data_IF_888701293214
#
_entry.id   IF_888701293214
#
_cell.length_a   1.000
_cell.length_b   1.000
_cell.length_c   1.000
_cell.angle_alpha   90.00
_cell.angle_beta   90.00
_cell.angle_gamma   90.00
#
_symmetry.space_group_name_H-M   'P 1'
#
loop_
_entity.id
_entity.type
_entity.pdbx_description
1 polymer ?
#
# COMPACT_ATOMS: atom_id res chain seq x y z
N UNK A 1 -1.16 5.12 0.17
CA UNK A 1 -1.73 6.62 0.75
C UNK A 1 -0.30 7.45 0.86
N UNK A 2 -0.10 8.84 -0.04
CA UNK A 2 1.10 9.35 0.19
C UNK A 2 0.73 10.67 0.85
N UNK A 3 1.65 10.96 1.92
CA UNK A 3 1.09 12.09 2.82
C UNK A 3 2.67 13.42 2.00
N UNK A 4 2.25 14.28 2.15
CA UNK A 4 2.66 15.64 2.11
C UNK A 4 3.63 15.92 2.95
N UNK A 5 5.01 15.82 2.68
CA UNK A 5 6.24 16.22 3.51
C UNK A 5 5.87 17.96 4.07
N UNK A 6 6.02 18.28 5.32
CA UNK A 6 5.79 19.53 5.15
C UNK A 6 7.16 20.52 5.23
N UNK A 7 8.32 20.00 5.49
CA UNK A 7 9.06 20.90 5.07
C UNK A 7 9.73 21.27 3.47
N UNK A 8 9.19 20.03 2.95
CA UNK A 8 8.97 20.00 1.47
C UNK A 8 8.40 20.77 0.71
N UNK A 9 6.89 20.20 0.94
CA UNK A 9 5.61 20.74 0.65
C UNK A 9 5.81 19.79 -0.49
N UNK A 10 6.25 19.13 -0.78
CA UNK A 10 6.25 18.17 -1.38
C UNK A 10 5.94 16.19 -1.30
N UNK A 11 5.24 15.55 -1.74
CA UNK A 11 5.02 13.99 -1.55
C UNK A 11 6.38 13.01 -1.98
N UNK A 12 7.02 12.31 -1.77
CA UNK A 12 7.94 11.41 -2.23
C UNK A 12 7.87 10.79 -3.28
N UNK A 13 6.44 10.92 -3.84
CA UNK A 13 6.23 10.56 -5.49
C UNK A 13 6.60 11.58 -6.20
N UNK A 14 6.13 12.73 -6.02
CA UNK A 14 6.53 14.11 -6.50
C UNK A 14 8.36 14.30 -6.75
N UNK A 15 8.86 14.10 -5.53
CA UNK A 15 10.66 14.09 -5.46
C UNK A 15 11.22 13.03 -5.78
N UNK A 16 10.46 12.06 -6.28
CA UNK A 16 11.12 10.88 -7.11
C UNK A 16 10.49 10.66 -8.47
N UNK A 17 9.33 10.71 -8.64
CA UNK A 17 8.74 10.78 -10.13
C UNK A 17 8.20 11.71 -10.98
N UNK A 18 8.51 12.85 -10.07
CA UNK A 18 7.99 14.52 -10.79
C UNK A 18 6.40 14.45 -10.74
N UNK A 19 5.82 13.40 -10.23
CA UNK A 19 4.06 13.66 -10.58
C UNK A 19 3.61 12.50 -9.34
N UNK A 20 2.67 13.15 -8.73
CA UNK A 20 1.68 12.03 -7.86
C UNK A 20 1.07 10.84 -8.56
N UNK A 21 1.18 9.63 -8.30
CA UNK A 21 0.33 8.50 -8.93
C UNK A 21 -1.14 8.83 -8.19
N UNK A 22 -1.87 8.95 -9.50
CA UNK A 22 -3.64 9.02 -8.91
C UNK A 22 -4.10 7.38 -9.42
N UNK A 23 -5.41 7.32 -8.71
CA UNK A 23 -5.98 6.08 -8.66
C UNK A 23 -6.88 6.28 -10.06
N UNK A 24 -6.78 4.88 -10.65
CA UNK A 24 -7.40 4.73 -11.83
C UNK A 24 -8.78 4.87 -11.26
N UNK A 25 -9.80 5.23 -11.55
CA UNK A 25 -11.20 5.15 -11.10
C UNK A 25 -11.72 3.66 -12.21
N UNK A 26 -12.72 2.94 -11.13
CA UNK A 26 -13.24 1.67 -11.36
C UNK A 26 -13.55 1.80 -13.15
N UNK A 27 -13.40 1.08 -14.02
CA UNK A 27 -14.28 0.86 -15.27
C UNK A 27 -15.29 0.65 -15.14
N UNK A 28 -16.57 1.70 -15.48
CA UNK A 28 -17.73 0.91 -15.58
C UNK A 28 -18.49 1.05 -16.60
N UNK A 29 -19.47 0.11 -17.33
CA UNK A 29 -20.06 -0.41 -18.53
C UNK A 29 -20.15 1.08 -19.45
N UNK A 30 -20.84 1.78 -18.60
CA UNK A 30 -21.52 2.89 -18.77
C UNK A 30 -20.29 4.07 -19.78
N UNK A 31 -19.18 3.89 -18.73
CA UNK A 31 -17.90 4.75 -19.28
C UNK A 31 -17.25 3.72 -20.48
N UNK A 32 -17.40 2.85 -20.15
CA UNK A 32 -16.41 2.20 -21.44
C UNK A 32 -17.09 2.27 -22.90
N UNK A 33 -18.82 2.15 -22.89
CA UNK A 33 -19.50 2.15 -23.95
C UNK A 33 -19.34 3.71 -24.50
N UNK A 34 -19.76 4.69 -23.92
CA UNK A 34 -19.18 6.35 -24.50
C UNK A 34 -17.54 6.56 -24.75
N UNK A 35 -16.45 5.55 -24.57
CA UNK A 35 -15.20 5.89 -24.62
C UNK A 35 -15.05 4.99 -26.07
N UNK A 36 -15.79 3.79 -26.30
CA UNK A 36 -15.73 3.30 -27.56
C UNK A 36 -16.66 3.83 -28.56
N UNK A 37 -17.22 5.05 -28.08
CA UNK A 37 -18.03 5.85 -29.34
C UNK A 37 -17.06 6.80 -29.54
N UNK A 38 -16.22 7.52 -28.86
CA UNK A 38 -15.70 8.71 -28.72
C UNK A 38 -13.99 7.74 -29.33
N UNK A 39 -13.77 6.80 -29.28
CA UNK A 39 -11.94 6.70 -29.07
C UNK A 39 -12.32 4.91 -30.53
N UNK A 40 -12.80 4.84 -30.33
CA UNK A 40 -12.87 3.66 -31.35
C UNK A 40 -13.01 2.07 -30.57
N UNK A 41 -13.56 0.81 -30.81
CA UNK A 41 -13.72 -0.29 -29.88
C UNK A 41 -12.07 -0.58 -30.05
N UNK A 42 -11.15 -1.17 -30.82
CA UNK A 42 -9.86 -1.58 -30.30
C UNK A 42 -9.62 -1.24 -29.72
N UNK A 43 -8.94 0.15 -29.33
CA UNK A 43 -8.25 0.79 -28.97
C UNK A 43 -9.02 0.58 -26.77
N UNK A 44 -9.99 1.31 -27.05
CA UNK A 44 -10.64 1.01 -25.73
C UNK A 44 -10.42 -0.01 -25.21
N UNK A 45 -11.21 -1.51 -25.61
CA UNK A 45 -11.30 -2.64 -25.05
C UNK A 45 -9.87 -3.13 -24.91
N UNK A 46 -8.52 -2.83 -25.64
CA UNK A 46 -7.00 -2.85 -24.81
C UNK A 46 -7.29 -2.21 -23.81
N UNK A 47 -7.11 -1.46 -23.73
CA UNK A 47 -7.00 -0.39 -22.22
C UNK A 47 -7.90 -0.96 -21.52
N UNK A 48 -8.88 -0.99 -21.33
CA UNK A 48 -9.97 -2.05 -20.25
C UNK A 48 -9.29 -2.86 -19.74
N UNK A 49 -8.42 -4.20 -20.78
CA UNK A 49 -8.09 -5.32 -20.57
C UNK A 49 -6.57 -4.50 -19.66
N UNK A 50 -5.76 -4.07 -19.94
CA UNK A 50 -4.58 -3.63 -19.60
C UNK A 50 -5.01 -2.91 -17.78
N UNK A 51 -6.18 -2.09 -17.68
CA UNK A 51 -6.35 -1.76 -16.60
C UNK A 51 -6.99 -3.04 -15.46
N UNK A 52 -7.72 -3.71 -16.27
CA UNK A 52 -8.10 -4.93 -15.23
C UNK A 52 -6.88 -5.83 -14.46
N UNK A 53 -6.19 -5.95 -15.64
CA UNK A 53 -4.85 -6.82 -15.71
C UNK A 53 -4.15 -5.69 -14.27
N UNK A 54 -4.23 -4.47 -14.37
CA UNK A 54 -2.95 -3.85 -13.47
C UNK A 54 -3.38 -3.79 -11.93
N UNK A 55 -5.11 -4.31 -11.89
CA UNK A 55 -6.22 -4.18 -10.95
C UNK A 55 -5.24 -5.81 -10.38
N UNK A 56 -5.66 -6.64 -10.84
CA UNK A 56 -5.05 -8.19 -10.56
C UNK A 56 -3.66 -8.08 -9.98
N UNK A 57 -2.76 -7.75 -10.57
CA UNK A 57 -0.90 -7.33 -10.38
C UNK A 57 -1.49 -6.69 -8.94
N UNK A 58 -2.20 -5.57 -8.82
CA UNK A 58 -1.93 -4.54 -7.73
C UNK A 58 -2.59 -5.77 -6.38
N UNK A 59 -3.53 -6.36 -6.62
CA UNK A 59 -4.44 -7.07 -5.29
C UNK A 59 -3.42 -8.28 -4.85
N UNK A 60 -2.99 -9.29 -5.99
CA UNK A 60 -1.60 -9.62 -5.60
C UNK A 60 -0.58 -9.06 -4.90
N UNK A 61 0.00 -8.08 -5.34
CA UNK A 61 0.82 -7.46 -4.66
C UNK A 61 0.55 -7.05 -3.22
N UNK A 62 -0.65 -6.69 -2.64
CA UNK A 62 -1.29 -6.86 -1.75
C UNK A 62 -1.21 -7.87 -0.51
N UNK A 63 -1.78 -8.95 -1.33
CA UNK A 63 -1.34 -10.54 -0.56
C UNK A 63 0.10 -10.52 -0.54
N UNK A 64 0.99 -10.89 -1.04
CA UNK A 64 1.84 -10.40 -0.90
C UNK A 64 2.75 -9.66 0.69
N UNK A 65 2.15 -8.47 0.33
CA UNK A 65 2.73 -7.54 1.36
C UNK A 65 2.17 -7.93 2.65
N UNK A 66 0.79 -8.73 2.67
CA UNK A 66 0.68 -8.85 3.87
C UNK A 66 0.70 -10.46 4.67
N UNK A 67 0.99 -11.16 3.52
CA UNK A 67 1.74 -12.06 3.69
C UNK A 67 3.59 -12.22 4.91
N UNK A 68 4.02 -11.24 3.56
CA UNK A 68 5.48 -10.96 4.30
C UNK A 68 5.29 -10.20 5.58
N UNK A 69 4.25 -9.02 6.15
CA UNK A 69 4.18 -8.93 7.28
C UNK A 69 3.96 -9.71 8.33
N UNK A 70 3.04 -10.56 8.07
CA UNK A 70 2.59 -12.08 8.95
C UNK A 70 4.13 -12.74 9.13
N UNK A 71 4.83 -12.89 8.15
CA UNK A 71 6.18 -13.83 8.11
C UNK A 71 7.24 -12.82 9.35
N UNK A 72 7.31 -11.49 9.08
CA UNK A 72 8.36 -10.75 9.67
C UNK A 72 7.75 -10.90 11.13
N UNK A 73 6.24 -10.56 11.81
CA UNK A 73 5.58 -10.50 13.14
C UNK A 73 6.39 -12.27 13.48
N UNK A 74 6.43 -13.06 12.82
CA UNK A 74 6.38 -14.33 13.28
C UNK A 74 8.05 -14.11 13.60
N UNK A 75 8.78 -13.77 12.89
CA UNK A 75 10.02 -13.91 13.16
C UNK A 75 10.80 -13.03 14.05
N UNK A 76 10.44 -11.83 14.10
CA UNK A 76 10.60 -11.31 14.89
C UNK A 76 9.89 -10.76 16.43
N UNK A 77 8.99 -11.91 16.59
CA UNK A 77 8.73 -12.78 17.91
C UNK A 77 8.83 -14.17 18.27
N UNK A 78 10.16 -14.78 17.55
CA UNK A 78 10.80 -15.75 18.08
C UNK A 78 11.97 -15.85 18.73
N UNK A 79 11.89 -14.46 18.96
CA UNK A 79 13.07 -14.23 19.43
C UNK A 79 12.90 -13.46 20.89
N UNK A 80 11.81 -12.70 20.91
CA UNK A 80 11.01 -12.49 21.98
C UNK A 80 11.26 -13.38 23.60
N UNK A 81 11.36 -12.69 24.67
CA UNK A 81 11.71 -13.90 26.04
C UNK A 81 10.35 -13.67 26.28
N UNK A 82 10.32 -14.56 26.92
CA UNK A 82 8.77 -15.70 27.49
C UNK A 82 8.57 -14.58 28.52
N UNK A 83 9.33 -13.93 29.03
CA UNK A 83 8.83 -12.64 30.05
C UNK A 83 7.90 -11.47 29.73
N UNK A 84 7.58 -11.58 28.31
CA UNK A 84 6.38 -10.68 27.86
C UNK A 84 5.20 -11.16 28.15
N UNK A 85 5.33 -12.57 28.08
CA UNK A 85 3.80 -13.42 28.16
C UNK A 85 2.56 -13.14 28.90
N UNK A 86 3.18 -12.73 30.39
CA UNK A 86 2.57 -12.15 31.36
C UNK A 86 1.98 -10.80 31.20
N UNK A 87 2.59 -10.17 29.73
CA UNK A 87 2.29 -8.72 30.40
C UNK A 87 0.92 -8.55 29.56
N UNK A 88 -0.04 -7.79 30.05
CA UNK A 88 -1.49 -7.66 29.68
C UNK A 88 -1.48 -6.13 29.61
N UNK A 89 -2.48 -5.18 28.77
CA UNK A 89 -2.92 -3.97 28.59
C UNK A 89 -2.82 -2.91 30.28
N UNK A 90 -2.21 -2.59 30.27
CA UNK A 90 -2.11 -1.76 31.54
C UNK A 90 -1.00 -2.37 32.40
N UNK A 91 -0.66 -3.56 32.31
CA UNK A 91 1.03 -3.57 32.63
C UNK A 91 2.31 -2.68 32.81
N UNK A 92 2.93 -2.07 33.94
CA UNK A 92 3.75 -1.90 33.75
C UNK A 92 4.97 -2.43 33.61
N UNK A 93 5.90 -1.74 32.59
CA UNK A 93 7.05 -2.18 31.97
C UNK A 93 8.27 -1.38 32.44
N UNK A 94 9.49 -2.02 33.41
CA UNK A 94 10.69 -1.47 33.35
C UNK A 94 11.25 -0.65 32.00
N UNK A 95 11.45 0.24 31.78
CA UNK A 95 12.12 0.83 30.59
C UNK A 95 13.54 0.88 30.77
N UNK A 96 14.46 0.66 30.54
CA UNK A 96 15.85 1.34 30.66
C UNK A 96 16.21 2.11 29.51
N UNK A 97 16.45 3.71 30.64
CA UNK A 97 16.77 4.87 30.18
C UNK A 97 17.80 5.11 29.84
N UNK A 98 19.01 3.92 30.06
CA UNK A 98 20.44 4.27 29.71
C UNK A 98 21.30 5.24 29.18
N UNK A 99 20.50 4.66 28.07
CA UNK A 99 21.08 5.79 26.34
C UNK A 99 19.95 6.51 26.27
N UNK A 100 18.05 7.06 26.62
CA UNK A 100 18.46 8.17 26.98
C UNK A 100 18.60 9.65 27.06
N UNK A 101 19.05 10.08 26.26
CA UNK A 101 19.59 11.78 25.64
C UNK A 101 18.32 12.38 25.68
#
# INVERSE_FOLDING_TARGET
>A
MSTVNASTGYTPFQLHLGRQPRIIPPVSTLLLESTREAHGVSDTDKAAAWIERHQTDVDAARDALIAAKVTQAVQANKHRSPEHADLAEGSKVMLSTFHRR
#
